data_IF_362690403065
#
_entry.id   IF_362690403065
#
_cell.length_a   1.000
_cell.length_b   1.000
_cell.length_c   1.000
_cell.angle_alpha   90.00
_cell.angle_beta   90.00
_cell.angle_gamma   90.00
#
_symmetry.space_group_name_H-M   'P 1'
#
loop_
_entity.id
_entity.type
_entity.pdbx_description
1 polymer ?
#
# COMPACT_ATOMS: atom_id res chain seq x y z
N UNK A 1 43.52 51.83 -12.00
CA UNK A 1 43.61 50.81 -12.29
C UNK A 1 42.77 50.36 -11.01
N UNK A 2 41.55 49.68 -10.92
CA UNK A 2 41.13 48.54 -11.62
C UNK A 2 39.01 48.77 -12.09
N UNK A 3 38.72 48.25 -13.19
CA UNK A 3 37.73 48.46 -13.42
C UNK A 3 36.85 46.84 -12.77
N UNK A 4 36.14 46.73 -11.88
CA UNK A 4 35.45 45.80 -11.41
C UNK A 4 34.10 45.16 -12.63
N UNK A 5 34.43 44.13 -13.37
CA UNK A 5 32.62 44.03 -14.01
C UNK A 5 32.39 43.11 -13.34
N UNK A 6 30.94 42.92 -13.23
CA UNK A 6 29.95 42.07 -12.47
C UNK A 6 29.44 41.70 -14.20
N UNK A 7 29.62 40.13 -14.16
CA UNK A 7 30.06 38.95 -15.09
C UNK A 7 27.97 38.59 -14.33
N UNK A 8 27.26 38.83 -15.08
CA UNK A 8 25.57 38.46 -15.48
C UNK A 8 25.67 37.12 -15.32
N UNK A 9 25.55 36.06 -14.45
CA UNK A 9 24.87 34.70 -15.01
C UNK A 9 24.20 34.45 -15.29
N UNK A 10 24.27 34.02 -16.60
CA UNK A 10 22.30 33.50 -17.03
C UNK A 10 22.15 32.58 -16.28
N UNK A 11 20.96 32.52 -15.37
CA UNK A 11 20.79 31.16 -14.93
C UNK A 11 19.62 30.10 -15.97
N UNK A 12 20.35 29.31 -16.32
CA UNK A 12 19.49 28.39 -17.33
C UNK A 12 18.61 27.75 -16.62
N UNK A 13 17.48 28.06 -17.02
CA UNK A 13 16.00 27.29 -16.05
C UNK A 13 15.82 26.36 -17.11
N UNK A 14 16.31 24.83 -16.87
CA UNK A 14 16.02 23.53 -17.54
C UNK A 14 14.33 23.56 -17.42
N UNK A 15 13.54 23.86 -18.61
CA UNK A 15 11.93 22.90 -18.11
C UNK A 15 12.28 22.03 -18.48
N UNK A 16 11.88 21.12 -17.76
CA UNK A 16 11.33 19.58 -17.94
C UNK A 16 10.10 19.79 -18.58
N UNK A 17 9.73 19.31 -19.66
CA UNK A 17 8.41 19.11 -20.35
C UNK A 17 8.41 17.71 -20.05
N UNK A 18 7.10 17.26 -18.99
CA UNK A 18 6.69 16.59 -18.35
C UNK A 18 5.81 15.78 -19.87
N UNK A 19 6.60 15.14 -20.60
CA UNK A 19 6.30 14.01 -21.85
C UNK A 19 5.04 13.08 -20.49
N UNK A 20 3.86 13.74 -21.42
CA UNK A 20 2.68 12.61 -20.52
C UNK A 20 2.45 11.48 -21.40
N UNK A 21 2.19 10.40 -20.84
CA UNK A 21 2.09 9.24 -21.27
C UNK A 21 0.89 9.25 -22.48
N UNK A 22 1.28 9.27 -23.43
CA UNK A 22 0.33 8.66 -24.78
C UNK A 22 -0.16 7.55 -24.34
N UNK A 23 -1.70 7.26 -24.23
CA UNK A 23 -2.50 5.96 -24.14
C UNK A 23 -1.89 5.28 -25.48
N UNK A 24 -1.81 5.17 -26.46
CA UNK A 24 -1.78 4.38 -27.57
C UNK A 24 -3.25 3.69 -28.01
N UNK A 25 -3.57 3.65 -29.20
CA UNK A 25 -4.77 3.38 -29.80
C UNK A 25 -4.87 2.10 -29.64
N UNK A 26 -6.13 1.79 -29.45
CA UNK A 26 -6.62 0.33 -28.81
C UNK A 26 -6.45 -0.68 -29.97
N UNK A 27 -5.68 -1.62 -30.17
CA UNK A 27 -5.41 -3.08 -31.11
C UNK A 27 -7.05 -2.79 -31.37
N UNK A 28 -8.03 -3.25 -30.36
CA UNK A 28 -9.46 -3.87 -31.15
C UNK A 28 -10.67 -2.65 -30.60
N UNK A 29 -10.35 -1.75 -31.69
CA UNK A 29 -11.67 -0.44 -30.76
C UNK A 29 -13.22 -0.72 -31.10
N UNK A 30 -13.54 -2.04 -31.77
CA UNK A 30 -14.86 -2.51 -31.16
C UNK A 30 -15.29 -3.14 -29.94
N UNK A 31 -13.84 -3.79 -29.19
CA UNK A 31 -14.12 -4.48 -27.94
C UNK A 31 -13.83 -3.60 -27.14
N UNK A 32 -14.97 -4.06 -25.97
CA UNK A 32 -15.24 -2.59 -24.84
C UNK A 32 -15.32 -1.40 -25.00
N UNK A 33 -15.05 -0.74 -23.62
CA UNK A 33 -15.01 0.88 -23.74
C UNK A 33 -14.31 1.35 -22.76
N UNK A 34 -13.89 2.57 -22.85
CA UNK A 34 -12.81 3.06 -22.03
C UNK A 34 -13.39 3.03 -20.35
N UNK A 35 -12.77 2.46 -19.57
CA UNK A 35 -12.76 2.56 -18.17
C UNK A 35 -12.95 4.02 -18.04
N UNK A 36 -14.11 4.81 -17.29
CA UNK A 36 -14.29 6.01 -16.51
C UNK A 36 -13.36 6.20 -15.31
N UNK A 37 -12.88 7.22 -15.28
CA UNK A 37 -12.02 7.67 -14.02
C UNK A 37 -12.23 6.93 -12.72
N UNK A 38 -14.04 6.67 -12.58
CA UNK A 38 -14.36 6.47 -11.22
C UNK A 38 -14.43 4.78 -11.22
N UNK A 39 -14.31 3.96 -12.37
CA UNK A 39 -14.08 3.03 -12.66
C UNK A 39 -12.63 2.26 -12.23
N UNK A 40 -11.94 3.11 -12.78
CA UNK A 40 -10.39 3.13 -12.29
C UNK A 40 -10.40 2.92 -11.35
N UNK A 41 -10.51 4.28 -10.23
CA UNK A 41 -10.50 4.58 -8.83
C UNK A 41 -11.20 3.32 -7.78
N UNK A 42 -11.97 2.86 -8.19
CA UNK A 42 -12.97 1.79 -7.60
C UNK A 42 -12.08 0.88 -7.59
N UNK A 43 -11.08 0.15 -8.92
CA UNK A 43 -10.68 -1.14 -8.83
C UNK A 43 -9.30 -1.18 -8.49
N UNK A 44 -8.56 0.01 -8.55
CA UNK A 44 -7.01 0.47 -8.55
C UNK A 44 -7.09 1.10 -6.58
N UNK A 45 -6.74 0.25 -6.29
CA UNK A 45 -6.43 0.82 -4.50
C UNK A 45 -5.18 0.04 -4.08
N UNK A 46 -4.19 -0.64 -5.10
CA UNK A 46 -3.84 -1.04 -4.62
C UNK A 46 -2.35 -0.03 -4.16
N UNK A 47 -1.20 -0.59 -2.90
CA UNK A 47 -0.73 0.04 -2.44
C UNK A 47 0.97 -0.45 -2.36
N UNK A 48 1.59 0.47 -3.41
CA UNK A 48 3.22 0.17 -3.54
C UNK A 48 4.05 0.30 -2.43
N UNK A 49 5.36 -0.65 -2.03
CA UNK A 49 6.37 -0.67 -1.56
C UNK A 49 6.83 1.20 -1.19
N UNK A 50 6.81 1.65 -2.69
CA UNK A 50 7.10 2.95 -2.78
C UNK A 50 6.14 4.04 -2.39
N UNK A 51 5.29 3.53 -1.83
CA UNK A 51 3.87 4.55 -1.13
C UNK A 51 2.66 4.77 -2.02
N UNK A 52 3.02 4.90 -3.31
CA UNK A 52 1.91 5.07 -3.97
C UNK A 52 1.25 4.27 -3.84
N UNK A 53 -0.29 5.24 -4.57
CA UNK A 53 -1.46 4.75 -4.33
C UNK A 53 -1.68 4.46 -2.94
N UNK A 54 -1.05 4.64 -1.79
CA UNK A 54 -1.48 5.11 -0.34
C UNK A 54 -2.66 5.95 -0.22
N UNK A 55 -4.07 5.70 0.21
CA UNK A 55 -5.14 6.73 0.67
C UNK A 55 -4.58 8.01 1.56
N UNK A 56 -4.66 9.18 1.63
CA UNK A 56 -5.44 9.74 2.86
C UNK A 56 -5.98 9.42 3.98
N UNK A 57 -5.22 9.68 4.97
CA UNK A 57 -5.75 8.80 6.30
C UNK A 57 -4.70 8.68 7.55
N UNK A 58 -4.81 8.13 8.70
CA UNK A 58 -3.93 8.12 9.77
C UNK A 58 -4.41 7.23 10.41
N UNK A 59 -3.71 6.66 10.93
CA UNK A 59 -3.67 5.25 12.82
C UNK A 59 -3.12 5.74 13.53
N UNK A 60 -3.41 5.12 14.57
CA UNK A 60 -2.35 4.68 15.68
C UNK A 60 -2.92 3.06 16.24
N UNK A 61 -1.55 2.81 17.13
CA UNK A 61 -2.16 1.19 17.67
C UNK A 61 -3.31 1.58 18.57
N UNK A 62 -3.07 2.03 19.47
CA UNK A 62 -4.53 2.55 20.71
C UNK A 62 -6.00 2.52 19.72
N UNK A 63 -6.03 3.38 18.39
CA UNK A 63 -7.25 3.04 17.80
C UNK A 63 -7.33 1.63 17.15
N UNK A 64 -6.85 1.16 16.66
CA UNK A 64 -6.38 0.11 16.04
C UNK A 64 -6.82 -1.36 17.19
N UNK A 65 -6.44 -1.30 18.11
CA UNK A 65 -6.70 -2.41 19.04
C UNK A 65 -7.73 -2.59 18.79
N UNK A 66 -8.91 -2.00 19.73
CA UNK A 66 -10.50 -2.39 19.58
C UNK A 66 -10.78 -2.60 17.81
N UNK A 67 -10.94 -1.98 17.15
CA UNK A 67 -10.70 -2.69 15.76
C UNK A 67 -10.43 -3.89 15.24
N UNK A 68 -8.84 -4.21 15.98
CA UNK A 68 -8.95 -5.65 15.60
C UNK A 68 -9.53 -7.11 16.50
N UNK A 69 -9.61 -6.28 17.57
CA UNK A 69 -10.65 -7.11 18.79
C UNK A 69 -11.63 -7.48 18.23
N UNK A 70 -12.72 -6.32 17.58
CA UNK A 70 -14.08 -6.88 17.05
C UNK A 70 -14.20 -7.43 15.64
N UNK A 71 -13.09 -7.34 14.52
CA UNK A 71 -13.23 -7.54 13.61
C UNK A 71 -12.44 -8.75 13.17
N UNK A 72 -10.97 -8.69 13.58
CA UNK A 72 -9.97 -9.80 13.08
C UNK A 72 -9.86 -10.85 14.13
N UNK A 73 -9.92 -10.72 15.47
CA UNK A 73 -9.24 -11.34 16.64
C UNK A 73 -10.04 -12.80 16.72
N UNK A 74 -11.57 -12.88 16.04
CA UNK A 74 -11.94 -14.31 16.32
C UNK A 74 -11.42 -15.26 15.55
N UNK A 75 -10.45 -14.70 14.63
CA UNK A 75 -10.03 -15.77 13.86
C UNK A 75 -8.41 -15.68 14.09
N UNK A 76 -7.94 -14.35 14.34
CA UNK A 76 -6.24 -14.54 14.23
C UNK A 76 -5.78 -14.59 15.92
N UNK A 77 -6.54 -14.56 16.84
CA UNK A 77 -6.11 -14.29 18.34
C UNK A 77 -6.28 -12.74 18.25
N UNK A 78 -5.76 -12.21 19.83
CA UNK A 78 -5.95 -11.03 20.46
C UNK A 78 -5.01 -10.42 20.34
N UNK A 79 -3.75 -11.49 20.03
CA UNK A 79 -2.29 -10.72 19.70
C UNK A 79 -1.66 -10.81 18.72
N UNK A 80 -2.72 -11.68 17.81
CA UNK A 80 -2.27 -12.52 16.19
C UNK A 80 -1.48 -13.55 16.44
N UNK A 81 -1.32 -14.13 17.64
CA UNK A 81 -1.66 -15.51 17.78
C UNK A 81 -2.20 -16.64 17.18
N UNK A 82 -2.93 -16.42 16.41
CA UNK A 82 -4.21 -17.28 15.96
C UNK A 82 -5.25 -18.00 16.46
N UNK A 83 -6.20 -18.07 16.18
CA UNK A 83 -7.29 -19.53 16.69
C UNK A 83 -7.36 -20.42 15.71
N UNK A 84 -6.77 -22.00 16.47
CA UNK A 84 -6.92 -22.93 16.04
C UNK A 84 -6.21 -23.03 14.71
N UNK A 85 -6.74 -23.06 13.56
CA UNK A 85 -6.26 -23.03 12.03
C UNK A 85 -5.66 -21.92 11.11
N UNK A 86 -6.09 -21.07 11.76
CA UNK A 86 -6.25 -19.66 11.14
C UNK A 86 -4.33 -19.27 11.19
N UNK A 87 -4.20 -18.32 9.87
CA UNK A 87 -3.16 -17.68 10.03
C UNK A 87 -2.42 -16.92 10.95
N UNK A 88 -1.90 -17.50 11.97
CA UNK A 88 -0.15 -16.62 12.44
C UNK A 88 0.20 -15.10 11.71
N UNK A 89 -0.62 -14.42 12.82
CA UNK A 89 0.08 -12.90 12.35
C UNK A 89 1.25 -12.42 12.83
N UNK A 90 1.51 -12.62 14.15
CA UNK A 90 2.62 -11.87 14.76
C UNK A 90 3.39 -13.38 15.58
N UNK A 91 4.40 -13.29 15.37
CA UNK A 91 5.91 -14.40 16.15
C UNK A 91 6.51 -15.01 14.71
N UNK A 92 7.35 -15.95 15.27
CA UNK A 92 7.92 -16.77 14.59
C UNK A 92 9.51 -15.80 14.28
N UNK A 93 9.78 -15.16 14.88
CA UNK A 93 11.16 -14.02 14.40
C UNK A 93 12.34 -15.48 14.53
N UNK A 94 13.51 -15.48 13.98
CA UNK A 94 14.46 -15.96 13.84
C UNK A 94 14.19 -17.66 13.55
N UNK A 95 12.85 -17.87 13.17
CA UNK A 95 12.91 -19.55 12.62
C UNK A 95 12.61 -19.57 11.78
N UNK A 96 13.10 -18.83 10.72
CA UNK A 96 13.21 -18.65 8.93
C UNK A 96 14.45 -19.55 8.51
N UNK A 97 15.23 -20.15 9.66
CA UNK A 97 16.27 -21.26 9.32
C UNK A 97 15.84 -22.67 9.92
N UNK A 98 14.75 -22.82 10.68
CA UNK A 98 14.23 -23.82 11.33
C UNK A 98 13.56 -24.83 10.16
N UNK A 99 13.29 -26.15 10.80
CA UNK A 99 12.43 -26.97 9.70
C UNK A 99 11.41 -26.82 10.01
N UNK A 100 10.54 -26.18 10.79
CA UNK A 100 9.42 -25.98 10.22
C UNK A 100 9.04 -24.16 10.78
N UNK A 101 9.62 -23.55 9.91
CA UNK A 101 9.67 -21.99 10.16
C UNK A 101 8.16 -21.31 10.08
N UNK A 102 8.23 -20.13 11.33
CA UNK A 102 6.38 -19.56 11.26
C UNK A 102 7.20 -17.99 10.62
N UNK A 103 6.52 -18.08 9.24
CA UNK A 103 6.28 -17.31 8.39
C UNK A 103 5.49 -16.12 8.87
N UNK A 104 5.60 -15.07 9.41
CA UNK A 104 4.50 -13.72 10.00
C UNK A 104 4.69 -12.39 9.39
N UNK A 105 4.21 -11.29 9.85
CA UNK A 105 4.20 -10.00 8.86
C UNK A 105 5.52 -9.82 9.64
N UNK A 106 6.26 -10.39 10.97
CA UNK A 106 7.05 -9.65 11.31
C UNK A 106 8.31 -9.97 11.16
N UNK A 107 8.26 -11.64 10.55
CA UNK A 107 8.96 -12.28 10.94
C UNK A 107 9.57 -12.31 9.10
N UNK A 108 8.54 -12.36 8.42
CA UNK A 108 8.76 -12.67 6.87
C UNK A 108 8.49 -11.66 5.55
N UNK A 109 7.35 -10.68 5.69
CA UNK A 109 6.82 -9.98 5.36
C UNK A 109 7.78 -8.55 5.09
N UNK A 110 8.52 -8.06 3.63
CA UNK A 110 8.82 -7.20 3.73
C UNK A 110 9.02 -5.73 3.75
N UNK A 111 7.66 -5.49 3.07
CA UNK A 111 6.69 -4.16 3.49
C UNK A 111 5.28 -3.87 3.84
N UNK A 112 5.57 -2.80 4.41
CA UNK A 112 4.11 -2.25 5.61
C UNK A 112 2.89 -2.17 4.74
N UNK A 113 3.52 -1.79 3.11
CA UNK A 113 2.56 -0.99 2.36
C UNK A 113 1.96 -2.78 1.72
N UNK A 114 2.19 -3.40 1.40
CA UNK A 114 1.29 -5.04 1.50
C UNK A 114 0.37 -5.58 2.63
N UNK A 115 0.63 -5.39 3.46
CA UNK A 115 -0.34 -5.35 5.05
C UNK A 115 -1.36 -4.64 4.57
N UNK A 116 -0.84 -3.15 4.46
CA UNK A 116 -2.09 -2.19 4.23
C UNK A 116 -3.33 -2.35 3.04
N UNK A 117 -2.66 -2.90 2.10
CA UNK A 117 -3.76 -3.29 0.48
C UNK A 117 -4.19 -4.28 0.88
N UNK A 118 -3.37 -5.32 1.56
CA UNK A 118 -4.17 -7.02 1.65
C UNK A 118 -4.79 -6.53 2.84
N UNK A 119 -5.08 -5.95 3.31
CA UNK A 119 -6.03 -5.96 4.73
C UNK A 119 -7.64 -4.89 3.84
N UNK A 120 -7.36 -3.90 3.40
CA UNK A 120 -7.79 -2.79 2.62
C UNK A 120 -8.69 -3.72 1.73
N UNK A 121 -8.32 -4.83 1.17
CA UNK A 121 -8.89 -5.37 -0.43
C UNK A 121 -9.59 -6.54 0.60
N UNK A 122 -9.17 -7.07 1.57
CA UNK A 122 -9.11 -8.76 1.16
C UNK A 122 -10.13 -8.76 2.49
N UNK A 123 -9.45 -8.13 3.69
CA UNK A 123 -9.90 -8.38 5.80
C UNK A 123 -11.02 -7.53 5.47
N UNK A 124 -11.98 -7.78 6.54
CA UNK A 124 -12.46 -9.29 6.75
C UNK A 124 -12.52 -10.48 6.13
N UNK A 125 -12.12 -11.32 6.35
CA UNK A 125 -12.66 -12.79 5.76
C UNK A 125 -13.78 -12.64 6.12
N UNK A 126 -14.92 -12.81 4.61
CA UNK A 126 -16.04 -13.22 4.66
C UNK A 126 -16.77 -11.50 4.54
N UNK A 127 -16.27 -10.27 4.71
CA UNK A 127 -16.51 -9.07 4.69
C UNK A 127 -15.67 -8.04 4.76
N UNK A 128 -15.25 -8.26 3.16
CA UNK A 128 -13.75 -7.44 2.51
C UNK A 128 -14.02 -6.22 1.96
N UNK A 129 -13.52 -5.53 1.93
CA UNK A 129 -13.36 -3.81 1.84
C UNK A 129 -14.74 -3.12 2.40
N UNK A 130 -14.78 -3.80 3.67
CA UNK A 130 -15.90 -2.93 4.65
C UNK A 130 -14.87 -1.88 5.49
N UNK A 131 -13.43 -1.81 5.33
CA UNK A 131 -12.55 -1.33 6.21
C UNK A 131 -12.59 0.06 5.85
N UNK A 132 -12.75 1.37 6.37
CA UNK A 132 -12.09 2.84 6.04
C UNK A 132 -10.72 3.02 5.70
N UNK A 133 -10.21 4.05 5.17
CA UNK A 133 -8.45 4.28 5.47
C UNK A 133 -8.08 4.06 6.41
N UNK A 134 -8.49 4.84 7.64
CA UNK A 134 -8.35 5.26 8.69
C UNK A 134 -8.53 4.07 9.89
N UNK A 135 -9.30 2.31 9.28
CA UNK A 135 -9.45 1.30 10.18
C UNK A 135 -8.32 0.66 9.71
N UNK A 136 -7.93 0.58 8.64
CA UNK A 136 -6.54 -0.14 8.30
C UNK A 136 -5.08 0.58 9.06
#
# INVERSE_FOLDING_TARGET
MKRLTIAAGAAAVLFFAATGAQAGERMFPALGKIATPEQIKAWDIDVRPDGAGAPPGSGTAAKGEPIYIEKCAACHGDFGEARGRYPVLVGGHDTLKDERPEKTIGSYWPYASTVFDYIKRAMPFGEAQTLTDDEV
#
